data_IF_401693150009
#
_entry.id   IF_401693150009
#
_cell.length_a   1.000
_cell.length_b   1.000
_cell.length_c   1.000
_cell.angle_alpha   90.00
_cell.angle_beta   90.00
_cell.angle_gamma   90.00
#
_symmetry.space_group_name_H-M   'P 1'
#
loop_
_entity.id
_entity.type
_entity.pdbx_description
1 polymer ?
#
# COMPACT_ATOMS: atom_id res chain seq x y z
N UNK A 1 14.62 -13.80 -3.87
CA UNK A 1 15.18 -13.70 -2.74
C UNK A 1 13.41 -12.79 -1.52
N UNK A 2 12.79 -12.29 -2.17
CA UNK A 2 11.79 -11.52 -1.68
C UNK A 2 10.72 -12.85 -1.24
N UNK A 3 9.98 -14.09 -2.51
CA UNK A 3 9.53 -15.21 -2.17
C UNK A 3 9.50 -15.87 -1.48
N UNK A 4 11.06 -16.05 -1.40
CA UNK A 4 11.62 -17.46 -0.24
C UNK A 4 11.15 -16.53 0.91
N UNK A 5 11.62 -15.63 1.31
CA UNK A 5 11.16 -14.78 2.35
C UNK A 5 9.53 -14.82 2.95
N UNK A 6 8.99 -14.70 1.97
CA UNK A 6 7.75 -14.38 2.24
C UNK A 6 7.41 -16.21 2.63
N UNK A 7 7.34 -16.74 1.80
CA UNK A 7 7.21 -18.70 2.17
C UNK A 7 7.83 -18.82 3.41
N UNK A 8 9.02 -18.63 4.26
CA UNK A 8 9.08 -18.63 4.78
C UNK A 8 8.58 -18.15 6.65
N UNK A 9 7.88 -16.77 5.88
CA UNK A 9 7.13 -16.45 6.94
C UNK A 9 5.82 -17.50 7.37
N UNK A 10 5.43 -17.73 6.06
CA UNK A 10 4.22 -18.04 5.87
C UNK A 10 4.58 -19.50 6.71
N UNK A 11 5.38 -20.16 6.42
CA UNK A 11 5.88 -21.70 7.09
C UNK A 11 5.90 -21.63 9.01
N UNK A 12 6.60 -20.59 9.13
CA UNK A 12 6.71 -20.48 10.47
C UNK A 12 5.50 -19.64 11.34
N UNK A 13 4.70 -18.87 10.85
CA UNK A 13 3.77 -18.08 11.19
C UNK A 13 2.11 -19.22 10.99
N UNK A 14 1.72 -20.00 11.96
CA UNK A 14 0.77 -20.57 11.99
C UNK A 14 -0.42 -19.39 12.06
N UNK A 15 -0.61 -18.18 12.69
CA UNK A 15 -1.58 -17.47 12.62
C UNK A 15 -1.45 -16.32 11.50
N UNK A 16 -0.34 -16.12 10.85
CA UNK A 16 -0.31 -16.00 9.26
C UNK A 16 -1.33 -17.01 8.16
N UNK A 17 -0.34 -17.84 8.40
CA UNK A 17 -1.17 -19.08 7.24
C UNK A 17 -2.60 -19.17 7.61
N UNK A 18 -3.09 -19.17 8.89
CA UNK A 18 -4.69 -19.42 8.83
C UNK A 18 -4.95 -18.26 8.49
N UNK A 19 -4.88 -16.74 8.74
CA UNK A 19 -5.59 -15.73 8.29
C UNK A 19 -5.79 -15.82 6.16
N UNK A 20 -4.45 -16.20 5.84
CA UNK A 20 -4.52 -16.07 4.32
C UNK A 20 -5.66 -17.14 4.19
N UNK A 21 -5.47 -18.26 4.38
CA UNK A 21 -6.45 -19.00 3.99
C UNK A 21 -8.16 -18.83 4.19
N UNK A 22 -8.16 -18.06 5.50
CA UNK A 22 -9.37 -17.56 5.80
C UNK A 22 -9.88 -16.64 4.90
N UNK A 23 -9.49 -15.82 4.49
CA UNK A 23 -9.46 -14.62 3.28
C UNK A 23 -10.17 -15.32 2.39
N UNK A 24 -8.93 -16.30 1.91
CA UNK A 24 -9.37 -16.59 0.03
C UNK A 24 -10.43 -17.38 0.55
N UNK A 25 -10.96 -18.13 1.17
CA UNK A 25 -12.35 -18.81 1.55
C UNK A 25 -13.00 -17.92 1.35
N UNK A 26 -13.44 -16.41 2.28
CA UNK A 26 -14.18 -15.47 2.50
C UNK A 26 -14.19 -14.70 0.84
N UNK A 27 -13.28 -14.62 0.52
CA UNK A 27 -13.74 -13.71 -0.98
C UNK A 27 -14.07 -15.26 -1.72
N UNK A 28 -14.64 -16.11 -1.86
CA UNK A 28 -14.91 -17.48 -3.12
C UNK A 28 -14.12 -17.64 -3.88
N UNK A 29 -12.57 -17.43 -3.94
CA UNK A 29 -11.49 -17.52 -5.27
C UNK A 29 -10.85 -18.90 -5.14
N UNK A 30 -11.16 -19.83 -3.86
CA UNK A 30 -10.86 -21.14 -3.65
C UNK A 30 -11.48 -21.91 -3.37
N UNK A 31 -12.48 -22.75 -4.15
CA UNK A 31 -13.33 -23.71 -3.72
C UNK A 31 -13.02 -25.09 -3.05
N UNK A 32 -11.75 -25.68 -3.30
CA UNK A 32 -11.24 -26.76 -2.73
C UNK A 32 -10.23 -26.41 -1.67
N UNK A 33 -9.77 -27.63 -0.41
CA UNK A 33 -8.74 -27.33 -0.15
C UNK A 33 -7.60 -27.29 -0.61
N UNK A 34 -7.31 -27.92 -1.71
CA UNK A 34 -6.11 -27.89 -2.72
C UNK A 34 -5.84 -26.69 -3.24
N UNK A 35 -6.52 -25.54 -3.86
CA UNK A 35 -6.70 -24.20 -4.39
C UNK A 35 -6.32 -23.17 -3.42
N UNK A 36 -7.29 -23.65 -1.86
CA UNK A 36 -6.31 -22.41 -0.96
C UNK A 36 -5.04 -22.85 -0.66
N UNK A 37 -4.80 -24.19 -0.59
CA UNK A 37 -3.58 -23.95 0.22
C UNK A 37 -2.34 -23.29 -1.00
N UNK A 38 -2.63 -23.84 -2.76
CA UNK A 38 -1.56 -23.35 -3.56
C UNK A 38 -1.95 -21.99 -3.59
N UNK A 39 -2.72 -21.70 -3.66
CA UNK A 39 -3.31 -19.62 -3.57
C UNK A 39 -2.80 -18.94 -2.44
N UNK A 40 -2.44 -19.61 -1.22
CA UNK A 40 -1.96 -19.37 -0.24
C UNK A 40 -0.57 -19.19 -0.33
N UNK A 41 0.30 -20.03 -0.90
CA UNK A 41 1.33 -20.38 -1.06
C UNK A 41 2.44 -19.24 -2.13
N UNK A 42 1.38 -19.12 -3.25
CA UNK A 42 1.37 -18.48 -4.22
C UNK A 42 1.42 -16.65 -3.75
N UNK A 43 0.24 -16.21 -2.91
CA UNK A 43 -0.29 -15.42 -2.33
C UNK A 43 1.11 -14.69 -1.48
N UNK A 44 1.51 -16.12 -0.40
CA UNK A 44 2.86 -15.38 0.50
C UNK A 44 4.15 -15.03 0.29
N UNK A 45 4.15 -15.79 -1.36
CA UNK A 45 5.64 -15.67 -2.09
C UNK A 45 5.87 -14.28 -2.65
N UNK A 46 4.25 -13.48 -3.20
CA UNK A 46 3.98 -11.93 -3.88
C UNK A 46 4.43 -11.12 -2.32
N UNK A 47 4.07 -11.64 -1.32
CA UNK A 47 3.70 -10.36 0.01
C UNK A 47 5.13 -10.65 0.25
N UNK A 48 6.00 -11.04 0.10
CA UNK A 48 7.45 -11.49 -0.07
C UNK A 48 8.26 -10.55 -0.84
N UNK A 49 7.73 -10.74 -1.82
CA UNK A 49 8.49 -9.38 -2.98
C UNK A 49 8.01 -8.16 -2.52
N UNK A 50 6.55 -7.77 -2.57
CA UNK A 50 6.48 -6.68 -2.35
C UNK A 50 6.99 -5.75 -0.92
N UNK A 51 7.25 -6.95 -0.23
CA UNK A 51 8.38 -6.44 1.41
C UNK A 51 9.41 -5.60 0.83
N UNK A 52 10.13 -6.51 -0.25
CA UNK A 52 11.51 -6.66 -0.32
C UNK A 52 11.94 -5.43 -1.68
N UNK A 53 10.85 -5.17 -2.14
CA UNK A 53 10.68 -4.27 -3.30
C UNK A 53 10.50 -2.66 -2.33
N UNK A 54 9.40 -2.88 -1.54
CA UNK A 54 9.29 -1.82 0.12
C UNK A 54 10.54 -0.89 0.19
N UNK A 55 11.33 -2.00 0.61
CA UNK A 55 12.56 -1.95 1.29
C UNK A 55 13.37 -1.42 -0.18
N UNK A 56 13.77 -1.79 -0.88
CA UNK A 56 14.62 -1.26 -2.22
C UNK A 56 14.11 0.25 -2.83
N UNK A 57 12.60 0.22 -2.59
CA UNK A 57 11.95 1.78 -2.88
C UNK A 57 12.28 3.09 -2.06
N UNK A 58 12.10 2.27 -0.76
CA UNK A 58 12.81 3.36 0.17
C UNK A 58 14.06 3.81 0.29
N UNK A 59 14.76 3.18 0.33
CA UNK A 59 17.02 3.14 0.11
C UNK A 59 17.28 3.64 -1.02
N UNK A 60 16.64 3.66 -1.97
CA UNK A 60 17.31 3.64 -3.81
C UNK A 60 16.91 5.51 -3.98
N UNK A 61 17.89 6.01 -4.54
CA UNK A 61 17.53 7.30 -5.25
C UNK A 61 16.20 7.21 -5.90
N UNK A 62 15.40 8.47 -5.80
CA UNK A 62 14.14 8.64 -6.44
C UNK A 62 14.30 8.35 -7.80
N UNK A 63 15.40 8.74 -8.78
CA UNK A 63 15.45 8.58 -10.02
C UNK A 63 15.65 7.40 -10.57
N UNK A 64 16.22 6.67 -9.56
CA UNK A 64 16.32 5.23 -9.79
C UNK A 64 15.14 4.28 -9.87
N UNK A 65 14.28 4.79 -9.01
CA UNK A 65 13.14 4.03 -8.57
C UNK A 65 12.11 3.97 -9.92
N UNK A 66 12.16 5.98 -10.13
CA UNK A 66 11.10 6.42 -11.41
C UNK A 66 11.71 5.96 -12.44
N UNK A 67 13.01 5.75 -12.55
CA UNK A 67 13.12 4.86 -14.16
C UNK A 67 12.55 3.34 -14.43
N UNK A 68 12.65 2.76 -13.61
CA UNK A 68 11.58 1.29 -13.32
C UNK A 68 10.28 1.54 -13.76
N UNK A 69 9.38 2.74 -13.75
CA UNK A 69 8.16 3.43 -14.34
C UNK A 69 8.28 3.33 -16.40
N UNK A 70 8.26 2.26 -16.63
CA UNK A 70 8.25 1.79 -18.17
C UNK A 70 6.76 2.59 -19.31
N UNK A 71 6.08 2.56 -18.41
CA UNK A 71 4.70 2.76 -19.43
C UNK A 71 3.73 3.53 -18.06
N UNK A 72 3.11 4.33 -18.81
CA UNK A 72 1.69 4.99 -18.10
C UNK A 72 0.44 5.26 -19.04
N UNK A 73 -0.54 3.94 -18.15
CA UNK A 73 -1.75 4.10 -19.08
C UNK A 73 -2.61 4.99 -18.16
N UNK A 74 -3.17 6.12 -19.35
CA UNK A 74 -4.01 7.25 -18.86
C UNK A 74 -3.85 8.40 -17.86
N UNK A 75 -2.38 8.87 -18.41
CA UNK A 75 -1.90 9.41 -17.30
C UNK A 75 -2.02 11.08 -18.08
N UNK A 76 -3.01 10.94 -19.39
CA UNK A 76 -3.03 12.11 -20.29
C UNK A 76 -4.65 12.87 -19.37
N UNK A 77 -5.64 11.82 -18.44
CA UNK A 77 -6.60 12.58 -17.93
C UNK A 77 -6.08 13.46 -16.52
N UNK A 78 -4.94 12.95 -16.34
CA UNK A 78 -3.88 13.41 -14.79
C UNK A 78 -4.10 15.40 -15.49
N UNK A 79 -3.32 14.86 -16.60
CA UNK A 79 -2.60 16.15 -17.45
C UNK A 79 -3.90 17.07 -17.91
N UNK A 80 -4.91 17.20 -18.31
CA UNK A 80 -6.06 17.65 -18.36
C UNK A 80 -6.68 18.41 -17.29
N UNK A 81 -6.63 17.50 -16.31
CA UNK A 81 -6.93 17.50 -14.82
C UNK A 81 -6.19 18.98 -14.58
N UNK A 82 -4.94 19.16 -14.39
CA UNK A 82 -3.71 19.68 -13.91
C UNK A 82 -3.90 20.82 -14.97
N UNK A 83 -3.97 20.89 -16.31
CA UNK A 83 -4.64 22.45 -16.87
C UNK A 83 -5.73 23.11 -16.50
N UNK A 84 -6.78 22.32 -16.44
CA UNK A 84 -8.02 22.83 -15.50
C UNK A 84 -7.97 23.28 -14.15
N UNK A 85 -6.61 23.57 -13.93
CA UNK A 85 -6.41 23.79 -12.15
C UNK A 85 -7.18 22.91 -10.99
N UNK A 86 -7.78 21.83 -11.30
CA UNK A 86 -8.84 21.05 -10.46
C UNK A 86 -7.83 20.30 -9.66
N UNK A 87 -8.37 20.20 -8.24
CA UNK A 87 -7.82 19.12 -7.27
C UNK A 87 -8.03 17.94 -7.34
N UNK A 88 -7.28 17.39 -7.70
CA UNK A 88 -7.34 15.58 -7.81
C UNK A 88 -6.91 14.82 -6.51
N UNK A 89 -7.56 13.73 -6.51
CA UNK A 89 -7.72 12.84 -5.34
C UNK A 89 -7.01 11.44 -5.77
N UNK A 90 -6.52 10.91 -5.85
CA UNK A 90 -5.49 9.78 -5.99
C UNK A 90 -5.98 8.11 -5.11
N UNK A 91 -6.81 7.60 -5.49
CA UNK A 91 -7.07 6.16 -4.88
C UNK A 91 -6.30 5.37 -5.20
N UNK A 92 -5.21 4.76 -4.57
CA UNK A 92 -4.11 3.99 -4.93
C UNK A 92 -4.25 2.61 -4.45
N UNK A 93 -5.11 0.90 -4.66
CA UNK A 93 -5.01 0.29 -3.76
C UNK A 93 -3.38 0.02 -3.80
N UNK A 94 -3.36 -1.18 -2.09
CA UNK A 94 -1.95 -1.77 -2.02
C UNK A 94 -1.94 -2.74 -3.19
N UNK A 95 -1.89 -2.31 -4.00
CA UNK A 95 -1.41 -3.88 -5.07
C UNK A 95 0.11 -3.80 -5.82
N UNK A 96 0.72 -4.60 -5.96
CA UNK A 96 1.96 -4.84 -6.45
C UNK A 96 2.74 -3.83 -5.91
N UNK A 97 4.09 -3.22 -6.56
CA UNK A 97 4.55 -2.35 -6.65
C UNK A 97 4.58 -0.80 -6.19
N UNK A 98 2.96 -0.60 -5.42
CA UNK A 98 2.45 0.50 -5.42
C UNK A 98 3.04 1.50 -4.49
N UNK A 99 3.94 1.60 -3.84
CA UNK A 99 5.08 2.42 -3.48
C UNK A 99 6.37 3.13 -4.44
N UNK A 100 6.62 2.12 -5.59
CA UNK A 100 6.80 2.62 -6.44
C UNK A 100 5.97 3.75 -7.16
N UNK A 101 5.06 3.32 -7.22
CA UNK A 101 4.16 4.21 -8.05
C UNK A 101 3.82 5.27 -7.10
N UNK A 102 3.98 5.65 -5.92
CA UNK A 102 3.70 6.83 -4.95
C UNK A 102 5.20 7.64 -5.26
N UNK A 103 6.33 6.82 -5.20
CA UNK A 103 7.17 7.61 -5.29
C UNK A 103 7.50 7.99 -7.21
N UNK A 104 6.69 7.67 -7.86
CA UNK A 104 6.96 8.32 -9.08
C UNK A 104 6.40 9.09 -9.44
N UNK A 105 4.83 9.47 -8.73
CA UNK A 105 3.94 10.47 -8.97
C UNK A 105 4.64 11.54 -7.93
N UNK A 106 5.47 11.18 -7.22
CA UNK A 106 5.88 12.40 -6.17
C UNK A 106 7.33 13.31 -7.51
N UNK A 107 7.51 12.59 -8.17
CA UNK A 107 8.48 13.26 -8.94
C UNK A 107 8.09 14.05 -10.57
N UNK A 108 6.39 14.12 -10.22
CA UNK A 108 5.05 14.62 -11.18
C UNK A 108 4.25 15.70 -10.75
N UNK A 109 4.20 15.22 -9.74
CA UNK A 109 2.99 16.03 -9.12
C UNK A 109 3.30 16.54 -7.35
N UNK A 110 2.85 17.94 -7.02
CA UNK A 110 2.67 17.92 -5.90
C UNK A 110 1.96 16.60 -4.61
N UNK A 111 2.00 15.90 -3.77
CA UNK A 111 0.90 15.24 -3.54
C UNK A 111 1.12 15.52 -1.65
N UNK A 112 0.13 15.53 -1.65
CA UNK A 112 -0.35 15.36 0.30
C UNK A 112 -0.38 13.96 0.44
N UNK A 113 0.07 12.95 0.98
CA UNK A 113 -0.41 11.66 1.03
C UNK A 113 -0.79 11.44 2.35
N UNK A 114 -2.31 10.96 2.73
CA UNK A 114 -2.72 10.34 4.21
C UNK A 114 -2.13 9.44 4.58
N UNK A 115 -1.67 9.15 5.73
CA UNK A 115 -1.26 8.04 6.34
C UNK A 115 -1.52 7.72 7.54
N UNK A 116 -1.45 6.58 7.99
CA UNK A 116 -1.53 5.81 9.54
C UNK A 116 -0.35 5.60 10.41
N UNK A 117 -0.13 6.44 11.46
CA UNK A 117 1.47 6.14 11.42
C UNK A 117 1.63 4.35 12.44
N UNK A 118 2.32 3.95 12.08
CA UNK A 118 2.95 2.83 12.51
C UNK A 118 2.65 2.35 14.14
N UNK A 119 2.56 1.61 14.82
CA UNK A 119 2.92 1.44 16.47
C UNK A 119 4.70 1.24 16.50
N UNK A 120 4.99 0.95 15.79
CA UNK A 120 6.72 0.60 15.85
C UNK A 120 7.37 1.95 15.33
N UNK A 121 7.73 2.59 16.24
CA UNK A 121 8.32 4.08 15.98
C UNK A 121 9.08 4.19 15.14
N UNK A 122 10.22 2.86 15.65
CA UNK A 122 11.51 3.03 14.41
C UNK A 122 11.02 2.66 13.23
N UNK A 123 10.32 2.30 12.54
CA UNK A 123 9.74 1.50 11.42
C UNK A 123 8.92 2.61 11.09
N UNK A 124 8.21 3.26 11.68
CA UNK A 124 7.50 4.70 11.61
C UNK A 124 8.47 5.60 11.00
N UNK A 125 9.01 5.88 11.48
CA UNK A 125 10.35 6.83 11.25
C UNK A 125 11.06 6.58 9.74
N UNK A 126 11.70 5.31 9.78
CA UNK A 126 12.16 4.87 8.91
C UNK A 126 11.40 5.03 7.51
N UNK A 127 9.85 4.58 7.70
CA UNK A 127 9.10 4.76 6.37
C UNK A 127 8.88 6.41 6.11
N UNK A 128 9.09 7.39 7.60
CA UNK A 128 9.25 8.84 6.57
C UNK A 128 10.12 9.11 6.05
N UNK A 129 11.21 8.81 6.86
CA UNK A 129 12.52 8.88 6.41
C UNK A 129 12.93 8.48 4.55
N UNK A 130 12.65 7.06 4.32
CA UNK A 130 12.82 6.57 3.04
C UNK A 130 11.54 7.29 1.80
N UNK A 131 10.56 8.12 2.55
CA UNK A 131 9.43 8.41 1.60
C UNK A 131 9.96 10.00 0.99
N UNK A 132 10.43 10.37 2.31
CA UNK A 132 10.94 12.35 1.99
C UNK A 132 12.12 11.82 1.23
N UNK A 133 12.73 11.03 1.43
CA UNK A 133 14.33 10.96 0.51
C UNK A 133 13.99 11.46 -0.94
N UNK A 134 13.89 12.31 -1.93
CA UNK A 134 13.40 12.49 -3.14
C UNK A 134 12.27 13.52 -3.73
N UNK A 135 11.69 13.98 -2.06
CA UNK A 135 11.07 15.28 -2.37
C UNK A 135 11.77 16.01 -2.80
N UNK A 136 11.30 17.30 -4.06
CA UNK A 136 11.53 18.20 -4.82
C UNK A 136 12.57 19.14 -4.07
N UNK A 137 13.73 19.52 -3.78
CA UNK A 137 14.94 19.86 -2.93
C UNK A 137 14.56 21.76 -3.23
N UNK A 138 12.90 22.16 -3.69
CA UNK A 138 12.51 23.40 -3.66
C UNK A 138 11.59 23.26 -2.31
N UNK A 139 11.47 22.33 -1.81
CA UNK A 139 10.95 22.48 -0.66
C UNK A 139 8.79 22.20 -1.01
N UNK A 140 8.50 21.92 -2.54
CA UNK A 140 7.41 22.48 -2.96
C UNK A 140 6.39 21.39 -2.61
N UNK A 141 7.17 20.18 -2.07
CA UNK A 141 6.78 18.52 -2.17
C UNK A 141 6.72 18.40 -0.90
N UNK A 142 7.36 18.90 0.09
CA UNK A 142 7.32 19.30 1.96
C UNK A 142 5.96 19.52 1.81
N UNK A 143 4.93 18.34 2.22
CA UNK A 143 4.33 18.92 3.41
C UNK A 143 5.16 19.63 4.70
N UNK A 144 4.98 20.66 5.54
CA UNK A 144 5.68 21.03 6.47
C UNK A 144 5.30 19.55 7.31
N UNK A 145 7.40 19.66 7.91
CA UNK A 145 7.27 18.43 9.21
C UNK A 145 6.84 19.08 10.08
N UNK A 146 5.76 19.98 10.50
CA UNK A 146 4.82 20.31 11.45
C UNK A 146 3.79 19.55 11.33
N UNK A 147 3.86 18.40 11.86
CA UNK A 147 2.29 17.54 12.43
C UNK A 147 1.52 18.47 12.58
N UNK A 148 0.36 19.37 12.15
CA UNK A 148 -0.58 19.64 13.22
C UNK A 148 -0.67 18.31 13.62
N UNK A 149 -0.75 18.30 14.66
CA UNK A 149 -1.76 17.24 15.69
C UNK A 149 -2.57 17.00 15.43
N UNK A 150 -3.04 15.60 14.87
CA UNK A 150 -4.25 15.17 13.66
C UNK A 150 -5.73 15.59 15.29
N UNK A 151 -6.23 16.73 14.71
CA UNK A 151 -7.61 17.20 15.50
C UNK A 151 -8.02 15.64 14.99
N UNK A 152 -8.33 14.47 16.19
CA UNK A 152 -8.99 13.54 16.44
C UNK A 152 -10.45 14.04 15.91
N UNK A 153 -10.51 14.20 14.79
CA UNK A 153 -12.14 13.93 14.61
C UNK A 153 -12.87 12.85 14.94
N UNK A 154 -13.29 12.64 15.84
CA UNK A 154 -13.89 11.71 16.64
C UNK A 154 -15.11 11.16 15.74
N UNK A 155 -14.50 10.87 14.63
CA UNK A 155 -15.90 9.92 13.97
C UNK A 155 -16.30 8.40 15.23
N UNK A 156 -17.60 8.86 15.26
CA UNK A 156 -18.42 7.57 15.64
C UNK A 156 -18.08 6.31 15.14
N UNK A 157 -17.54 5.35 15.81
CA UNK A 157 -17.78 3.99 15.01
C UNK A 157 -18.71 4.04 15.11
N UNK A 158 -19.36 3.25 13.72
CA UNK A 158 -21.14 2.89 13.81
C UNK A 158 -21.28 1.67 14.32
N UNK A 159 -22.02 1.92 15.15
CA UNK A 159 -22.76 0.45 15.99
C UNK A 159 -23.05 -0.65 15.19
N UNK A 160 -22.40 -1.13 15.11
CA UNK A 160 -22.30 -2.60 14.09
C UNK A 160 -23.67 -3.65 14.49
N UNK A 161 -25.00 -3.09 14.42
CA UNK A 161 -26.21 -3.66 13.72
C UNK A 161 -25.98 -4.96 13.42
N UNK A 162 -25.28 -5.86 13.36
CA UNK A 162 -25.65 -7.28 12.74
C UNK A 162 -26.90 -7.78 12.56
N UNK A 163 -27.66 -7.25 11.82
CA UNK A 163 -28.87 -8.17 11.20
C UNK A 163 -28.36 -9.32 10.70
N UNK A 164 -28.86 -10.50 11.55
CA UNK A 164 -29.04 -11.88 11.03
C UNK A 164 -29.31 -11.85 9.74
N UNK A 165 -29.02 -12.26 8.75
CA UNK A 165 -29.76 -13.06 7.53
C UNK A 165 -30.75 -13.58 7.47
N UNK A 166 -31.65 -13.53 7.70
CA UNK A 166 -33.00 -14.69 7.52
C UNK A 166 -32.95 -15.49 6.15
N UNK A 167 -32.19 -16.47 6.64
CA UNK A 167 -32.53 -18.03 5.18
C UNK A 167 -33.60 -17.83 4.87
N UNK A 168 -34.47 -18.03 4.01
CA UNK A 168 -35.73 -18.57 3.61
C UNK A 168 -35.93 -19.81 3.63
N UNK A 169 -36.41 -21.11 4.19
CA UNK A 169 -37.06 -22.29 4.04
C UNK A 169 -36.78 -22.67 2.34
#
# INVERSE_FOLDING_TARGET
MGAFLGRLVYLLSPRYRRRIRENLRLVGLATTSGDVRRMAWENASEIGKGATELVWALFRPIDEVASKVVRRIGWESVEKLREGNRPIVFVIPHLGGYDVAGRYLWTKLPILAMYRPNKLEWFDQMMREGRDRGAAPDGTNTAPATNPTPRTVNVPRPRRRIRPINRPM
#
